data_IF_003954579186
#
_entry.id   IF_003954579186
#
_cell.length_a   1.000
_cell.length_b   1.000
_cell.length_c   1.000
_cell.angle_alpha   90.00
_cell.angle_beta   90.00
_cell.angle_gamma   90.00
#
_symmetry.space_group_name_H-M   'P 1'
#
loop_
_entity.id
_entity.type
_entity.pdbx_description
1 polymer ?
#
# COMPACT_ATOMS: atom_id res chain seq x y z
N UNK A 1 -6.89 -16.46 -45.83
CA UNK A 1 -6.29 -15.16 -45.71
C UNK A 1 -5.85 -14.24 -44.96
N UNK A 2 -6.73 -14.57 -43.26
CA UNK A 2 -6.41 -14.27 -42.14
C UNK A 2 -5.31 -14.41 -41.42
N UNK A 3 -5.03 -15.78 -41.21
CA UNK A 3 -3.68 -16.40 -40.84
C UNK A 3 -2.29 -15.92 -41.62
N UNK A 4 -2.62 -16.01 -42.71
CA UNK A 4 -1.42 -15.33 -43.86
C UNK A 4 -0.77 -13.91 -43.27
N UNK A 5 -1.89 -12.75 -42.87
CA UNK A 5 -1.81 -11.56 -42.55
C UNK A 5 -1.28 -11.16 -40.98
N UNK A 6 -1.77 -12.11 -40.29
CA UNK A 6 -1.55 -12.45 -38.44
C UNK A 6 -0.20 -12.78 -38.94
N UNK A 7 0.60 -13.96 -39.39
CA UNK A 7 1.84 -14.48 -39.33
C UNK A 7 3.25 -13.31 -39.76
N UNK A 8 2.28 -12.42 -40.88
CA UNK A 8 3.18 -11.08 -41.15
C UNK A 8 3.20 -10.50 -40.03
N UNK A 9 2.05 -10.22 -39.78
CA UNK A 9 2.41 -8.74 -38.54
C UNK A 9 2.92 -9.36 -37.16
N UNK A 10 2.93 -11.14 -36.80
CA UNK A 10 4.11 -11.43 -35.77
C UNK A 10 5.31 -11.23 -36.10
N UNK A 11 6.14 -10.61 -37.71
CA UNK A 11 7.06 -10.51 -38.27
C UNK A 11 7.91 -11.51 -38.85
N UNK A 12 7.09 -12.58 -39.44
CA UNK A 12 7.50 -13.22 -40.34
C UNK A 12 8.12 -12.97 -41.56
N UNK A 13 9.89 -13.29 -41.79
CA UNK A 13 10.54 -12.97 -42.66
C UNK A 13 11.01 -13.56 -43.72
N UNK A 14 10.34 -14.61 -43.53
CA UNK A 14 10.48 -16.02 -44.61
C UNK A 14 9.58 -15.49 -45.92
N UNK A 15 10.40 -16.50 -47.04
CA UNK A 15 9.83 -15.86 -48.23
C UNK A 15 7.96 -16.23 -48.75
N UNK A 16 7.70 -16.21 -49.42
CA UNK A 16 5.91 -16.39 -50.08
C UNK A 16 6.41 -18.06 -49.36
N UNK A 17 6.78 -18.60 -50.16
CA UNK A 17 6.61 -20.32 -50.29
C UNK A 17 6.70 -20.25 -48.98
N UNK A 18 7.85 -20.67 -47.59
CA UNK A 18 7.83 -20.82 -46.38
C UNK A 18 6.50 -20.27 -45.63
N UNK A 19 6.13 -19.24 -46.19
CA UNK A 19 4.70 -18.68 -45.46
C UNK A 19 3.55 -19.30 -45.54
N UNK A 20 3.66 -19.81 -47.33
CA UNK A 20 2.46 -20.91 -47.35
C UNK A 20 2.39 -22.05 -46.48
N UNK A 21 3.81 -23.00 -46.56
CA UNK A 21 4.05 -24.04 -45.61
C UNK A 21 3.63 -23.42 -44.34
N UNK A 22 3.92 -22.83 -43.76
CA UNK A 22 3.84 -22.66 -42.49
C UNK A 22 2.23 -22.11 -42.21
N UNK A 23 1.48 -21.61 -43.12
CA UNK A 23 -0.03 -21.40 -43.18
C UNK A 23 -0.82 -22.58 -43.19
N UNK A 24 -0.16 -23.55 -44.18
CA UNK A 24 -0.91 -25.07 -44.62
C UNK A 24 -0.84 -25.80 -43.39
N UNK A 25 0.89 -25.77 -42.58
CA UNK A 25 1.27 -26.39 -41.18
C UNK A 25 -0.18 -26.18 -40.63
N UNK A 26 -0.29 -24.61 -39.85
CA UNK A 26 -1.13 -24.23 -39.13
C UNK A 26 -2.62 -24.68 -39.35
N UNK A 27 -3.26 -24.67 -40.82
CA UNK A 27 -4.13 -24.94 -40.85
C UNK A 27 -4.64 -26.66 -41.25
N UNK A 28 -3.46 -27.82 -41.12
CA UNK A 28 -3.97 -29.01 -40.85
C UNK A 28 -3.36 -29.38 -39.36
N UNK A 29 -3.32 -28.74 -38.07
CA UNK A 29 -3.26 -28.62 -37.06
C UNK A 29 -4.92 -28.18 -36.34
N UNK A 30 -5.69 -27.81 -36.97
CA UNK A 30 -6.89 -27.23 -36.65
C UNK A 30 -6.41 -25.66 -35.99
N UNK A 31 -5.93 -24.78 -36.58
CA UNK A 31 -5.43 -23.35 -36.18
C UNK A 31 -6.19 -22.67 -37.20
N UNK A 32 -7.07 -22.16 -36.95
CA UNK A 32 -7.84 -20.97 -37.80
C UNK A 32 -7.37 -19.59 -37.79
N UNK A 33 -6.57 -19.31 -36.46
CA UNK A 33 -5.66 -18.20 -36.61
C UNK A 33 -4.58 -18.38 -35.50
N UNK A 34 -4.12 -17.35 -35.41
CA UNK A 34 -2.55 -17.25 -34.29
C UNK A 34 -2.94 -17.28 -33.09
N UNK A 35 -4.38 -16.86 -33.02
CA UNK A 35 -5.04 -16.45 -31.18
C UNK A 35 -5.21 -17.75 -30.64
N UNK A 36 -5.47 -18.87 -31.47
CA UNK A 36 -5.80 -20.45 -31.26
C UNK A 36 -4.35 -21.19 -30.58
N UNK A 37 -3.10 -20.28 -30.93
CA UNK A 37 -1.70 -21.20 -30.78
C UNK A 37 -2.14 -20.63 -29.02
N UNK A 38 -3.10 -19.77 -28.31
CA UNK A 38 -2.58 -19.25 -27.26
C UNK A 38 -2.61 -20.82 -26.24
N UNK A 39 -1.72 -20.80 -25.58
CA UNK A 39 -1.93 -22.52 -24.48
C UNK A 39 -1.52 -23.92 -25.05
N UNK A 40 -0.52 -23.14 -26.58
CA UNK A 40 0.16 -24.31 -26.76
C UNK A 40 1.50 -24.61 -25.68
N UNK A 41 1.69 -25.54 -25.59
CA UNK A 41 2.87 -25.95 -24.32
C UNK A 41 4.42 -25.57 -25.47
N UNK A 42 4.35 -26.59 -26.61
CA UNK A 42 5.39 -26.69 -27.65
C UNK A 42 4.95 -26.88 -28.63
N UNK A 43 5.93 -26.74 -29.70
CA UNK A 43 5.15 -26.42 -31.36
C UNK A 43 6.12 -27.88 -31.81
N UNK A 44 6.87 -27.91 -31.45
CA UNK A 44 8.02 -29.32 -31.42
C UNK A 44 7.11 -30.84 -31.42
N UNK A 45 6.17 -30.37 -30.65
CA UNK A 45 5.18 -32.08 -30.74
C UNK A 45 3.80 -31.57 -31.29
N UNK A 46 3.62 -30.66 -32.34
CA UNK A 46 2.48 -31.24 -33.37
C UNK A 46 2.83 -31.97 -34.21
N UNK A 47 1.97 -32.41 -34.95
CA UNK A 47 2.14 -33.34 -35.93
C UNK A 47 2.52 -32.78 -37.31
N UNK A 48 3.58 -33.29 -37.65
CA UNK A 48 3.77 -32.69 -38.85
C UNK A 48 4.98 -31.70 -38.58
N UNK A 49 5.17 -31.21 -37.44
CA UNK A 49 6.60 -30.84 -36.78
C UNK A 49 7.83 -30.47 -38.01
N UNK A 50 8.14 -31.94 -37.81
CA UNK A 50 9.48 -32.17 -38.47
C UNK A 50 9.58 -32.34 -39.82
N UNK A 51 8.44 -31.43 -40.69
CA UNK A 51 8.33 -30.89 -41.89
C UNK A 51 8.78 -29.73 -42.35
N UNK A 52 8.75 -29.18 -40.91
CA UNK A 52 9.36 -27.31 -40.79
C UNK A 52 10.66 -27.39 -40.51
N UNK A 53 11.34 -26.43 -40.99
CA UNK A 53 12.22 -25.57 -40.85
C UNK A 53 12.57 -25.28 -39.34
N UNK A 54 13.89 -25.46 -38.97
CA UNK A 54 14.11 -25.24 -37.32
C UNK A 54 13.50 -23.83 -37.08
N UNK A 55 13.76 -22.96 -38.12
CA UNK A 55 13.59 -21.43 -38.01
C UNK A 55 12.57 -20.89 -37.91
N UNK A 56 11.91 -21.71 -38.78
CA UNK A 56 9.93 -21.63 -38.30
C UNK A 56 9.63 -22.00 -37.51
N UNK A 57 10.05 -23.36 -36.96
CA UNK A 57 9.44 -23.86 -35.45
C UNK A 57 10.07 -22.48 -34.47
N UNK A 58 11.16 -21.72 -34.79
CA UNK A 58 11.62 -21.25 -33.51
C UNK A 58 11.15 -19.93 -33.25
N UNK A 59 10.77 -19.41 -34.57
CA UNK A 59 9.18 -18.69 -35.12
C UNK A 59 7.82 -18.86 -34.43
N UNK A 60 7.65 -19.72 -34.91
CA UNK A 60 6.13 -20.33 -34.47
C UNK A 60 6.38 -20.59 -32.57
N UNK A 61 6.92 -20.74 -32.36
CA UNK A 61 7.60 -21.13 -30.74
C UNK A 61 7.60 -19.46 -30.07
N UNK A 62 7.82 -18.77 -30.88
CA UNK A 62 7.89 -17.17 -29.92
C UNK A 62 6.87 -16.96 -30.52
N UNK A 63 5.98 -16.67 -31.20
CA UNK A 63 4.81 -16.75 -31.57
C UNK A 63 3.53 -17.42 -30.57
N UNK A 64 3.76 -18.86 -29.98
CA UNK A 64 2.78 -19.26 -29.29
C UNK A 64 3.06 -18.65 -27.78
N UNK A 65 4.65 -18.34 -27.63
CA UNK A 65 4.68 -17.91 -26.42
C UNK A 65 4.35 -16.23 -26.61
N UNK A 66 3.86 -15.72 -27.38
CA UNK A 66 3.83 -14.14 -26.99
C UNK A 66 1.85 -14.48 -27.23
N UNK A 67 1.23 -14.94 -27.68
CA UNK A 67 0.23 -15.30 -28.10
C UNK A 67 -0.39 -15.72 -26.27
N UNK A 68 0.65 -16.70 -25.69
CA UNK A 68 0.25 -16.98 -24.61
C UNK A 68 0.24 -16.15 -23.43
N UNK A 69 1.62 -15.74 -23.61
CA UNK A 69 1.63 -14.39 -22.56
C UNK A 69 0.11 -13.29 -22.78
N UNK A 70 -0.31 -13.24 -23.94
CA UNK A 70 -1.37 -11.94 -24.01
C UNK A 70 -2.44 -12.55 -23.76
N UNK A 71 -3.10 -14.27 -23.83
CA UNK A 71 -3.77 -14.88 -23.46
C UNK A 71 -4.10 -14.73 -21.83
N UNK A 72 -2.91 -15.12 -21.09
CA UNK A 72 -2.93 -15.02 -19.93
C UNK A 72 -2.90 -13.25 -19.51
N UNK A 73 -2.07 -12.33 -20.12
CA UNK A 73 -3.06 -11.27 -19.75
C UNK A 73 -4.05 -10.74 -20.07
N UNK A 74 -4.87 -11.74 -20.84
CA UNK A 74 -6.40 -11.38 -21.12
C UNK A 74 -7.23 -12.10 -20.11
N UNK A 75 -6.72 -13.47 -19.71
CA UNK A 75 -7.11 -14.14 -19.07
C UNK A 75 -7.69 -13.85 -17.50
N UNK A 76 -6.16 -12.94 -17.48
CA UNK A 76 -6.34 -12.16 -16.04
C UNK A 76 -7.09 -10.76 -16.42
N UNK A 77 -7.52 -10.29 -17.57
CA UNK A 77 -8.44 -9.53 -18.07
C UNK A 77 -9.63 -10.20 -18.06
N UNK A 78 -9.96 -11.43 -18.77
CA UNK A 78 -11.41 -12.07 -19.60
C UNK A 78 -11.86 -13.08 -18.40
N UNK A 79 -11.95 -12.88 -16.84
CA UNK A 79 -12.88 -13.60 -15.83
C UNK A 79 -14.18 -12.19 -16.01
N UNK A 80 -14.18 -11.43 -17.66
CA UNK A 80 -15.02 -10.87 -17.93
C UNK A 80 -15.55 -10.71 -19.23
N UNK A 81 -16.48 -10.69 -20.09
CA UNK A 81 -17.14 -10.03 -21.50
C UNK A 81 -16.84 -8.68 -22.10
N UNK A 82 -15.77 -8.59 -22.85
CA UNK A 82 -14.96 -7.07 -22.86
C UNK A 82 -15.76 -6.70 -23.82
N UNK A 83 -17.10 -6.34 -23.69
CA UNK A 83 -17.55 -4.98 -24.03
C UNK A 83 -17.67 -4.27 -22.92
N UNK A 84 -16.74 -4.29 -21.92
CA UNK A 84 -16.26 -4.26 -20.97
C UNK A 84 -16.35 -2.97 -20.29
N UNK A 85 -16.24 -3.63 -18.78
CA UNK A 85 -16.50 -2.21 -17.70
C UNK A 85 -15.65 -1.33 -17.89
N UNK A 86 -14.27 -1.53 -18.73
CA UNK A 86 -13.55 -0.45 -18.66
C UNK A 86 -14.08 0.27 -19.76
N UNK A 87 -14.39 0.15 -20.95
CA UNK A 87 -15.36 1.07 -21.51
C UNK A 87 -16.42 1.65 -21.67
N UNK A 88 -17.33 1.28 -20.62
CA UNK A 88 -18.85 1.55 -20.12
C UNK A 88 -18.00 2.53 -19.13
N UNK A 89 -17.16 2.17 -18.23
CA UNK A 89 -16.95 3.07 -16.86
C UNK A 89 -15.99 4.53 -17.73
N UNK A 90 -15.48 4.62 -19.10
CA UNK A 90 -15.02 5.45 -19.39
C UNK A 90 -16.53 6.37 -20.15
N UNK A 91 -17.21 5.56 -20.53
CA UNK A 91 -18.71 5.95 -20.74
C UNK A 91 -19.06 6.63 -20.21
N UNK A 92 -19.37 6.42 -18.70
CA UNK A 92 -20.54 6.75 -17.77
C UNK A 92 -20.06 8.23 -16.86
N UNK A 93 -18.51 8.44 -17.30
CA UNK A 93 -18.63 10.07 -16.16
C UNK A 93 -17.69 9.87 -15.49
N UNK A 94 -17.61 8.50 -14.37
CA UNK A 94 -17.42 8.00 -13.72
C UNK A 94 -15.72 7.83 -13.87
N UNK A 95 -15.67 6.67 -14.64
CA UNK A 95 -14.16 6.25 -15.46
C UNK A 95 -13.10 7.19 -15.52
N UNK A 96 -14.16 8.03 -16.22
CA UNK A 96 -13.70 9.52 -16.86
C UNK A 96 -13.55 10.46 -16.03
N UNK A 97 -14.12 10.78 -15.09
CA UNK A 97 -13.56 11.52 -13.80
C UNK A 97 -12.73 10.34 -12.92
N UNK A 98 -12.62 9.72 -12.72
CA UNK A 98 -11.30 9.37 -12.28
C UNK A 98 -9.59 9.05 -12.95
N UNK A 99 -10.47 9.03 -14.29
CA UNK A 99 -8.93 8.98 -15.19
C UNK A 99 -8.58 10.57 -15.47
N UNK A 100 -9.68 11.31 -15.76
CA UNK A 100 -9.16 13.19 -15.86
C UNK A 100 -8.36 13.76 -14.85
N UNK A 101 -9.18 13.37 -13.50
CA UNK A 101 -8.95 13.80 -12.36
C UNK A 101 -7.62 13.96 -11.56
N UNK A 102 -7.06 12.39 -11.89
CA UNK A 102 -6.17 11.60 -11.20
C UNK A 102 -4.50 12.09 -11.54
N UNK A 103 -4.08 12.58 -13.14
CA UNK A 103 -3.03 12.92 -13.81
C UNK A 103 -2.85 14.58 -12.98
N UNK A 104 -4.50 15.28 -12.71
CA UNK A 104 -4.21 16.95 -12.35
C UNK A 104 -4.43 16.87 -11.44
N UNK A 105 -4.47 16.21 -10.41
CA UNK A 105 -4.45 15.89 -8.80
C UNK A 105 -2.69 15.52 -8.82
N UNK A 106 -2.56 14.33 -9.34
CA UNK A 106 -0.98 14.35 -9.14
C UNK A 106 -0.02 15.45 -9.41
N UNK A 107 -0.07 16.40 -10.35
CA UNK A 107 0.45 17.67 -10.72
C UNK A 107 0.47 18.91 -10.46
N UNK A 108 -0.97 18.44 -9.58
CA UNK A 108 -1.05 20.27 -8.63
C UNK A 108 -0.30 20.11 -7.56
N UNK A 109 -0.31 18.84 -6.81
CA UNK A 109 0.54 18.54 -5.47
C UNK A 109 2.12 18.78 -5.98
N UNK A 110 2.26 18.75 -6.91
CA UNK A 110 3.69 19.64 -7.71
C UNK A 110 4.48 20.34 -6.82
N UNK A 111 3.84 21.64 -6.47
CA UNK A 111 4.10 22.67 -5.97
C UNK A 111 3.59 23.87 -6.32
N UNK A 112 2.54 24.14 -6.68
CA UNK A 112 1.66 25.25 -6.91
C UNK A 112 1.28 25.71 -5.42
N UNK A 113 2.03 26.52 -4.78
CA UNK A 113 1.54 27.62 -3.81
C UNK A 113 0.30 28.33 -4.40
N UNK A 114 -0.89 27.90 -3.65
CA UNK A 114 -2.00 28.90 -4.18
C UNK A 114 -2.06 30.16 -3.18
N UNK A 115 -1.23 30.96 -3.37
CA UNK A 115 -1.40 32.08 -2.60
C UNK A 115 -2.69 32.81 -1.99
N UNK A 116 -2.71 33.76 -0.79
CA UNK A 116 -3.64 34.04 -0.45
C UNK A 116 -4.98 34.62 -1.64
N UNK A 117 -6.12 33.83 -1.48
CA UNK A 117 -7.15 34.61 -2.30
C UNK A 117 -8.26 35.96 -1.77
N UNK A 118 -7.61 37.01 -2.30
CA UNK A 118 -8.94 37.88 -1.95
C UNK A 118 -10.20 37.55 -2.35
N UNK A 119 -11.36 37.19 -1.84
CA UNK A 119 -12.11 36.68 -1.56
C UNK A 119 -13.44 37.27 -2.93
N UNK A 120 -13.17 38.53 -2.76
CA UNK A 120 -14.54 39.58 -3.02
C UNK A 120 -14.21 39.22 -4.82
N UNK A 121 -13.11 40.12 -5.24
CA UNK A 121 -12.39 40.14 -6.69
C UNK A 121 -12.71 38.35 -7.13
N UNK A 122 -12.47 37.67 -6.93
CA UNK A 122 -13.04 36.47 -7.77
C UNK A 122 -14.29 35.94 -7.84
N UNK A 123 -14.99 36.69 -6.73
CA UNK A 123 -16.53 36.67 -6.68
C UNK A 123 -17.18 37.48 -8.10
N UNK A 124 -16.46 38.65 -8.38
CA UNK A 124 -16.88 39.12 -9.28
C UNK A 124 -16.68 38.70 -10.83
N UNK A 125 -14.83 37.97 -10.88
CA UNK A 125 -14.63 37.43 -11.97
C UNK A 125 -15.61 35.75 -12.54
N UNK A 126 -16.21 35.21 -11.31
CA UNK A 126 -16.82 34.27 -11.34
C UNK A 126 -18.50 34.45 -11.91
N UNK A 127 -18.76 35.80 -11.38
CA UNK A 127 -20.52 36.02 -11.66
C UNK A 127 -20.73 36.72 -13.36
N UNK A 128 -19.09 36.77 -13.55
CA UNK A 128 -19.37 37.56 -15.57
C UNK A 128 -19.00 36.68 -16.74
N UNK A 129 -17.96 35.23 -15.82
CA UNK A 129 -17.60 34.49 -16.89
C UNK A 129 -17.39 32.94 -16.22
N UNK A 130 -18.67 32.65 -17.43
CA UNK A 130 -19.07 31.34 -17.53
C UNK A 130 -17.87 29.89 -17.55
N UNK A 131 -17.08 30.67 -18.32
CA UNK A 131 -16.09 29.79 -18.59
C UNK A 131 -14.74 29.39 -17.48
N UNK A 132 -14.76 30.79 -16.83
CA UNK A 132 -14.14 31.12 -15.53
C UNK A 132 -14.65 30.33 -14.31
N UNK A 133 -15.83 30.34 -14.71
CA UNK A 133 -16.98 29.25 -13.55
C UNK A 133 -16.86 27.95 -13.44
N UNK A 134 -16.93 27.39 -14.86
CA UNK A 134 -16.90 26.06 -15.05
C UNK A 134 -15.28 25.60 -14.26
N UNK A 135 -14.74 25.67 -15.21
CA UNK A 135 -12.90 26.04 -14.36
C UNK A 135 -12.83 25.90 -12.70
N UNK A 136 -13.06 27.25 -12.39
CA UNK A 136 -13.61 27.13 -10.80
C UNK A 136 -14.10 25.77 -10.44
N UNK A 137 -15.44 25.68 -10.79
CA UNK A 137 -16.34 24.51 -10.13
C UNK A 137 -15.33 22.80 -10.80
N UNK A 138 -14.79 22.94 -11.93
CA UNK A 138 -14.22 21.53 -12.31
C UNK A 138 -13.09 21.55 -10.88
N UNK A 139 -12.06 23.06 -10.58
CA UNK A 139 -11.12 22.69 -9.77
C UNK A 139 -11.35 22.48 -8.56
N UNK A 140 -12.11 23.20 -8.06
CA UNK A 140 -13.00 22.98 -6.77
C UNK A 140 -13.31 21.07 -6.43
N UNK A 141 -13.59 20.03 -7.79
CA UNK A 141 -13.83 18.96 -7.66
C UNK A 141 -12.78 18.36 -7.55
N UNK A 142 -11.94 18.99 -8.09
CA UNK A 142 -10.02 18.02 -7.85
C UNK A 142 -9.17 18.12 -6.38
N UNK A 143 -9.93 19.47 -6.03
CA UNK A 143 -9.51 19.88 -4.74
C UNK A 143 -10.25 18.91 -3.86
N UNK A 144 -11.49 18.80 -3.89
CA UNK A 144 -12.32 18.04 -2.62
C UNK A 144 -11.61 16.42 -2.68
N UNK A 145 -10.84 15.86 -3.85
CA UNK A 145 -10.38 14.39 -4.31
C UNK A 145 -8.77 14.66 -3.54
N UNK A 146 -8.47 15.81 -3.45
CA UNK A 146 -7.24 16.02 -3.24
C UNK A 146 -7.08 16.17 -1.54
N UNK A 147 -8.12 16.39 -0.86
CA UNK A 147 -8.51 16.32 0.09
C UNK A 147 -8.63 14.84 0.71
N UNK A 148 -8.98 13.91 -0.01
CA UNK A 148 -9.00 12.38 -0.06
C UNK A 148 -7.02 12.07 -0.06
N UNK A 149 -6.71 11.53 0.97
CA UNK A 149 -5.16 11.42 0.62
C UNK A 149 -4.85 10.54 -0.41
N UNK A 150 -3.69 10.85 -1.34
CA UNK A 150 -3.40 10.55 -2.88
C UNK A 150 -2.82 9.02 -2.87
N UNK A 151 -2.87 8.07 -1.46
CA UNK A 151 -2.52 7.14 -1.48
C UNK A 151 -3.69 6.35 -1.34
N UNK A 152 -5.11 6.87 -0.95
CA UNK A 152 -6.69 6.37 -0.54
C UNK A 152 -7.26 6.54 -2.29
N UNK A 153 -6.81 7.08 -3.52
CA UNK A 153 -7.52 7.09 -4.69
C UNK A 153 -7.60 5.76 -5.30
N UNK A 154 -6.37 5.26 -5.40
CA UNK A 154 -6.02 3.66 -6.14
C UNK A 154 -7.01 2.78 -5.12
N UNK A 155 -6.81 3.04 -4.02
CA UNK A 155 -7.84 1.58 -3.18
C UNK A 155 -9.21 2.36 -3.48
N UNK A 156 -9.81 3.31 -3.49
CA UNK A 156 -10.95 3.95 -4.28
C UNK A 156 -11.50 3.18 -5.45
N UNK A 157 -10.70 3.67 -6.08
CA UNK A 157 -10.99 3.25 -7.75
C UNK A 157 -10.87 1.39 -7.45
N UNK A 158 -10.17 1.16 -6.93
CA UNK A 158 -10.68 -0.38 -7.15
C UNK A 158 -11.96 -0.64 -6.32
N UNK A 159 -12.32 0.17 -4.87
CA UNK A 159 -13.38 -0.45 -4.29
C UNK A 159 -14.80 -0.19 -5.23
N UNK A 160 -14.75 0.93 -6.36
CA UNK A 160 -15.72 1.39 -7.17
C UNK A 160 -15.96 0.70 -8.38
N UNK A 161 -14.97 0.23 -8.73
CA UNK A 161 -14.39 -0.87 -10.25
C UNK A 161 -15.09 -2.26 -9.69
N UNK A 162 -14.88 -2.83 -8.19
CA UNK A 162 -15.27 -3.75 -7.79
C UNK A 162 -16.69 -4.08 -7.85
N UNK A 163 -17.09 -3.17 -6.90
CA UNK A 163 -18.51 -2.93 -6.71
C UNK A 163 -19.65 -2.84 -7.97
N UNK A 164 -18.69 -1.61 -9.29
CA UNK A 164 -19.48 -1.89 -10.54
C UNK A 164 -19.90 -3.11 -10.96
N UNK A 165 -18.60 -3.79 -11.44
CA UNK A 165 -18.36 -5.47 -12.02
C UNK A 165 -19.22 -5.71 -11.48
N UNK A 166 -19.58 -5.99 -10.23
CA UNK A 166 -20.27 -7.29 -9.28
C UNK A 166 -22.37 -6.24 -9.97
N UNK A 167 -22.58 -5.20 -9.80
CA UNK A 167 -23.61 -4.77 -10.28
C UNK A 167 -24.28 -4.68 -11.59
N UNK A 168 -23.32 -5.10 -12.30
CA UNK A 168 -23.30 -5.08 -13.85
C UNK A 168 -23.60 -6.65 -13.65
N UNK A 169 -22.77 -7.09 -14.10
CA UNK A 169 -22.57 -8.66 -14.45
C UNK A 169 -23.78 -9.68 -13.16
N UNK A 170 -23.48 -9.27 -12.19
CA UNK A 170 -24.14 -10.03 -10.93
C UNK A 170 -25.28 -10.24 -10.84
N UNK A 171 -25.57 -8.06 -10.88
CA UNK A 171 -27.55 -7.81 -10.85
C UNK A 171 -28.04 -7.60 -12.21
N UNK A 172 -27.11 -7.55 -13.08
CA UNK A 172 -27.87 -7.40 -14.25
C UNK A 172 -28.12 -5.44 -14.60
N UNK A 173 -27.93 -4.81 -13.86
CA UNK A 173 -27.94 -3.70 -14.00
C UNK A 173 -27.60 -2.45 -15.06
N UNK A 174 -28.16 -1.75 -15.42
CA UNK A 174 -27.16 -0.86 -16.05
C UNK A 174 -26.80 0.68 -15.56
N UNK A 175 -25.24 0.95 -16.13
CA UNK A 175 -24.74 1.55 -15.23
C UNK A 175 -24.99 3.06 -14.60
N UNK A 176 -26.06 3.31 -14.88
CA UNK A 176 -27.18 4.81 -14.54
C UNK A 176 -27.75 4.82 -13.00
N UNK A 177 -28.24 3.32 -13.02
CA UNK A 177 -28.67 2.69 -12.14
C UNK A 177 -27.93 2.16 -11.10
N UNK A 178 -26.66 1.31 -11.07
CA UNK A 178 -25.56 1.10 -10.26
C UNK A 178 -25.45 1.70 -9.36
N UNK A 179 -25.55 3.73 -9.24
CA UNK A 179 -25.15 4.47 -8.85
C UNK A 179 -26.04 5.26 -8.50
N UNK A 180 -26.50 5.48 -7.39
CA UNK A 180 -25.88 5.08 -6.24
C UNK A 180 -26.60 3.60 -5.58
N UNK A 181 -26.10 2.83 -5.01
CA UNK A 181 -26.49 1.33 -4.82
C UNK A 181 -27.27 1.85 -4.06
N UNK A 182 -28.44 0.59 -3.87
CA UNK A 182 -29.73 0.60 -2.72
C UNK A 182 -29.13 -0.55 -2.18
N UNK A 183 -29.92 -0.54 -0.59
CA UNK A 183 -29.62 -1.51 0.54
C UNK A 183 -29.16 -3.03 0.14
N UNK A 184 -30.30 -3.63 -0.46
CA UNK A 184 -30.05 -4.99 -1.20
C UNK A 184 -28.70 -5.19 -2.25
N UNK A 185 -28.68 -4.15 -2.99
CA UNK A 185 -27.28 -4.65 -3.67
C UNK A 185 -25.95 -4.11 -2.68
N UNK A 186 -26.12 -3.51 -1.96
CA UNK A 186 -24.95 -3.70 -0.72
C UNK A 186 -24.83 -5.11 -0.28
N UNK A 187 -26.37 -5.47 0.40
CA UNK A 187 -26.51 -6.46 1.15
C UNK A 187 -26.21 -7.99 0.24
N UNK A 188 -26.71 -7.99 -0.75
CA UNK A 188 -25.82 -9.07 -1.94
C UNK A 188 -24.52 -8.49 -2.24
N UNK A 189 -23.83 -7.81 -2.16
CA UNK A 189 -22.77 -7.58 -2.52
C UNK A 189 -21.22 -7.66 -1.50
N UNK A 190 -22.12 -7.72 0.18
CA UNK A 190 -21.57 -8.61 1.61
C UNK A 190 -21.44 -9.81 1.13
N UNK A 191 -22.27 -10.44 0.63
CA UNK A 191 -21.91 -11.70 0.17
C UNK A 191 -20.37 -12.38 -0.41
N UNK A 192 -20.04 -11.47 -0.92
CA UNK A 192 -18.51 -11.61 -1.89
C UNK A 192 -17.43 -11.63 -1.09
N UNK A 193 -17.81 -11.32 0.23
CA UNK A 193 -16.90 -10.90 1.34
C UNK A 193 -16.53 -12.06 2.32
N UNK A 194 -15.00 -12.05 2.44
CA UNK A 194 -14.61 -13.26 3.74
C UNK A 194 -14.61 -12.32 4.90
N UNK A 195 -14.02 -11.39 5.16
CA UNK A 195 -13.46 -10.16 6.09
C UNK A 195 -14.23 -9.20 5.95
N UNK A 196 -14.79 -8.77 7.15
CA UNK A 196 -15.70 -7.50 7.67
C UNK A 196 -14.62 -6.69 7.40
N UNK A 197 -13.76 -6.39 8.14
CA UNK A 197 -12.85 -5.11 7.44
C UNK A 197 -12.38 -4.50 5.96
N UNK A 198 -12.34 -5.88 5.18
CA UNK A 198 -12.07 -5.93 3.84
C UNK A 198 -13.57 -4.92 3.15
N UNK A 199 -14.95 -5.47 3.47
CA UNK A 199 -16.36 -5.22 3.23
C UNK A 199 -16.22 -3.58 4.14
N UNK A 200 -15.77 -3.04 5.26
CA UNK A 200 -16.12 -1.91 5.23
C UNK A 200 -15.00 -0.95 4.59
N UNK A 201 -13.60 -1.62 4.03
CA UNK A 201 -12.74 -0.35 3.79
C UNK A 201 -13.94 -0.38 2.02
N UNK A 202 -14.08 -1.46 1.58
CA UNK A 202 -14.61 -0.92 -0.04
C UNK A 202 -16.03 -0.49 0.15
N UNK A 203 -16.51 -0.45 1.06
CA UNK A 203 -17.84 0.37 1.39
C UNK A 203 -17.44 2.17 1.51
N UNK A 204 -16.63 2.50 2.31
CA UNK A 204 -15.38 3.53 2.39
C UNK A 204 -15.40 3.88 0.90
N UNK A 205 -14.57 3.36 0.18
CA UNK A 205 -14.37 3.42 -1.30
C UNK A 205 -15.45 4.09 -2.00
N UNK A 206 -16.30 2.88 -1.62
CA UNK A 206 -17.94 2.91 -2.72
C UNK A 206 -18.41 4.42 -2.21
N UNK A 207 -18.65 5.15 -1.05
CA UNK A 207 -19.11 5.61 -0.52
C UNK A 207 -18.61 7.13 -1.15
N UNK A 208 -17.64 6.89 -0.98
CA UNK A 208 -15.98 7.97 -1.34
C UNK A 208 -16.06 8.55 -2.74
N UNK A 209 -16.70 7.39 -3.96
CA UNK A 209 -17.07 7.01 -4.57
C UNK A 209 -18.35 8.03 -5.43
N UNK A 210 -19.34 7.46 -4.71
CA UNK A 210 -20.58 8.29 -4.83
C UNK A 210 -20.48 9.96 -4.30
N UNK A 211 -20.25 10.32 -3.18
CA UNK A 211 -19.58 11.48 -2.96
C UNK A 211 -19.08 12.66 -3.95
N UNK A 212 -18.11 12.23 -4.54
CA UNK A 212 -17.24 12.55 -6.09
C UNK A 212 -17.78 12.96 -7.04
N UNK A 213 -19.23 12.05 -7.25
CA UNK A 213 -20.36 12.14 -8.49
C UNK A 213 -21.33 12.90 -7.82
N UNK A 214 -21.12 13.30 -6.68
CA UNK A 214 -22.35 13.83 -5.94
C UNK A 214 -24.06 13.09 -5.70
N UNK A 215 -23.80 11.78 -5.76
CA UNK A 215 -24.84 10.75 -5.44
C UNK A 215 -25.00 10.67 -3.82
N UNK A 216 -26.50 10.11 -3.54
CA UNK A 216 -26.42 10.15 -2.07
C UNK A 216 -25.89 8.74 -1.88
N UNK A 217 -25.59 8.82 -0.46
CA UNK A 217 -24.15 7.95 0.52
C UNK A 217 -25.23 7.74 1.92
N UNK A 218 -26.70 8.11 1.44
CA UNK A 218 -27.67 7.62 2.80
C UNK A 218 -27.37 6.37 2.93
N UNK A 219 -27.33 5.51 2.34
CA UNK A 219 -27.91 4.22 2.13
C UNK A 219 -26.35 3.17 2.87
N UNK A 220 -25.38 4.56 2.85
CA UNK A 220 -23.67 3.82 3.64
C UNK A 220 -24.17 3.61 5.16
N UNK A 221 -25.05 4.06 5.63
CA UNK A 221 -25.54 4.63 6.89
C UNK A 221 -26.99 3.61 7.23
N UNK A 222 -27.23 2.79 6.70
CA UNK A 222 -28.46 2.61 6.73
C UNK A 222 -27.94 0.55 7.88
N UNK A 223 -29.12 0.68 9.39
CA UNK A 223 -28.69 -0.02 9.80
C UNK A 223 -28.24 -2.09 9.54
N UNK A 224 -29.55 -2.04 8.29
CA UNK A 224 -28.97 -3.08 8.10
C UNK A 224 -27.38 -3.52 7.22
N UNK A 225 -27.06 -2.62 6.67
CA UNK A 225 -25.56 -2.71 6.10
C UNK A 225 -24.57 -2.51 7.05
N UNK A 226 -24.85 -1.85 8.20
CA UNK A 226 -23.76 -2.04 9.17
C UNK A 226 -24.25 -3.43 9.99
N UNK A 227 -25.18 -4.01 9.73
CA UNK A 227 -25.09 -5.65 10.15
C UNK A 227 -25.03 -6.43 9.55
N UNK A 228 -24.80 -6.36 8.23
CA UNK A 228 -24.05 -6.85 6.97
C UNK A 228 -22.65 -7.31 7.23
N UNK A 229 -21.79 -6.61 8.01
CA UNK A 229 -20.68 -6.59 8.71
C UNK A 229 -20.44 -7.39 9.31
N UNK A 230 -21.11 -7.64 10.67
CA UNK A 230 -21.01 -8.21 11.78
C UNK A 230 -21.42 -10.10 11.30
N UNK A 231 -22.71 -10.32 10.21
CA UNK A 231 -23.55 -11.47 9.02
C UNK A 231 -21.66 -11.67 8.99
N UNK A 232 -20.93 -11.36 7.96
CA UNK A 232 -19.70 -11.87 7.41
C UNK A 232 -18.95 -12.06 8.45
N UNK A 233 -18.65 -11.81 9.33
CA UNK A 233 -17.76 -11.73 11.00
C UNK A 233 -18.40 -13.32 11.09
N UNK A 234 -19.54 -13.34 11.48
CA UNK A 234 -19.96 -15.07 11.96
C UNK A 234 -19.96 -15.81 10.80
N UNK A 235 -20.46 -15.31 9.57
CA UNK A 235 -20.29 -16.72 8.79
C UNK A 235 -19.08 -17.16 8.51
N UNK A 236 -18.03 -16.05 8.78
CA UNK A 236 -16.43 -16.47 7.85
C UNK A 236 -15.49 -17.28 9.17
N UNK A 237 -16.03 -17.40 10.57
CA UNK A 237 -15.87 -17.50 11.19
C UNK A 237 -14.15 -17.31 11.90
N UNK A 238 -14.64 -15.32 11.71
CA UNK A 238 -13.35 -15.10 10.93
C UNK A 238 -12.49 -14.97 12.48
N UNK A 239 -11.43 -15.89 12.88
CA UNK A 239 -10.16 -15.24 13.88
C UNK A 239 -9.57 -14.08 13.84
N UNK A 240 -9.64 -13.09 14.09
CA UNK A 240 -8.35 -11.79 14.06
C UNK A 240 -6.79 -12.89 14.20
N UNK A 241 -5.92 -11.94 13.49
CA UNK A 241 -4.89 -12.31 13.66
C UNK A 241 -4.92 -11.90 14.70
N UNK A 242 -3.76 -12.68 16.01
CA UNK A 242 -3.42 -12.31 17.39
C UNK A 242 -2.04 -10.75 17.17
N UNK A 243 -1.88 -9.84 17.58
CA UNK A 243 -1.34 -8.89 17.62
C UNK A 243 -0.10 -9.37 17.76
N UNK A 244 1.13 -9.18 17.01
CA UNK A 244 2.26 -9.74 17.36
C UNK A 244 3.69 -8.32 17.48
N UNK A 245 4.35 -8.59 17.97
CA UNK A 245 5.42 -7.59 18.46
C UNK A 245 7.06 -8.41 18.27
N UNK A 246 7.52 -7.32 17.46
CA UNK A 246 8.98 -7.33 17.25
C UNK A 246 9.59 -6.76 18.32
N UNK A 247 10.11 -7.19 19.30
CA UNK A 247 10.52 -7.25 20.59
C UNK A 247 12.40 -6.30 20.35
N UNK A 248 12.35 -5.59 21.46
CA UNK A 248 14.20 -5.30 21.42
C UNK A 248 14.92 -6.48 21.12
N UNK A 249 14.65 -7.29 22.26
CA UNK A 249 16.05 -8.46 22.18
C UNK A 249 15.65 -9.48 20.75
N UNK A 250 14.39 -9.23 20.24
CA UNK A 250 14.85 -9.87 18.60
C UNK A 250 15.85 -8.75 18.02
N UNK A 251 15.69 -7.69 17.80
CA UNK A 251 16.50 -6.74 17.18
C UNK A 251 17.55 -6.80 17.36
N UNK A 252 17.90 -6.59 18.66
CA UNK A 252 18.92 -6.97 19.10
C UNK A 252 19.88 -8.68 18.66
N UNK A 253 19.36 -9.82 19.18
CA UNK A 253 19.58 -10.82 17.98
C UNK A 253 19.91 -10.62 16.95
N UNK A 254 19.19 -9.90 16.09
CA UNK A 254 19.47 -9.53 14.54
C UNK A 254 20.98 -8.89 14.57
N UNK A 255 21.04 -8.11 14.97
CA UNK A 255 22.37 -7.15 14.81
C UNK A 255 23.11 -8.33 15.22
N UNK A 256 23.38 -8.87 16.77
CA UNK A 256 24.52 -9.55 16.98
C UNK A 256 24.79 -10.91 15.83
N UNK A 257 23.66 -11.48 15.14
CA UNK A 257 24.46 -11.76 14.41
C UNK A 257 24.84 -11.85 12.93
N UNK A 258 24.54 -10.19 12.67
CA UNK A 258 24.98 -9.36 11.07
C UNK A 258 26.49 -9.40 11.96
N UNK A 259 26.55 -8.81 13.04
CA UNK A 259 28.34 -8.84 13.34
C UNK A 259 29.13 -10.04 13.60
N UNK A 260 28.54 -11.06 13.49
CA UNK A 260 29.12 -12.75 13.41
C UNK A 260 29.08 -12.88 11.94
N UNK A 261 28.18 -12.97 11.06
CA UNK A 261 28.09 -13.26 9.70
C UNK A 261 28.64 -11.97 8.62
N UNK A 262 29.50 -12.49 7.52
CA UNK A 262 30.42 -11.52 7.09
C UNK A 262 29.58 -11.33 5.75
N UNK A 263 28.52 -10.54 6.17
CA UNK A 263 27.06 -10.96 4.71
C UNK A 263 26.90 -9.78 4.36
N UNK A 264 27.18 -8.75 3.44
CA UNK A 264 26.38 -7.31 3.49
C UNK A 264 25.16 -6.86 3.40
N UNK A 265 24.41 -8.18 2.27
CA UNK A 265 23.13 -8.01 2.23
C UNK A 265 21.91 -8.30 3.63
N UNK A 266 22.75 -9.20 4.53
CA UNK A 266 21.83 -9.15 5.36
C UNK A 266 22.03 -7.44 6.53
N UNK A 267 23.38 -7.21 6.45
CA UNK A 267 23.93 -5.78 7.25
C UNK A 267 22.48 -4.55 6.43
N UNK A 268 21.81 -4.69 5.41
CA UNK A 268 21.03 -3.83 5.15
C UNK A 268 20.18 -3.82 5.75
N UNK A 269 19.50 -4.73 5.86
CA UNK A 269 18.38 -5.44 6.22
C UNK A 269 18.20 -5.28 7.67
N UNK A 270 19.09 -5.59 8.42
CA UNK A 270 18.76 -5.26 9.91
C UNK A 270 19.32 -3.79 10.20
N UNK A 271 20.11 -3.57 9.17
CA UNK A 271 20.05 -1.92 9.64
C UNK A 271 18.32 -0.89 9.19
N UNK A 272 17.82 -1.61 8.51
CA UNK A 272 16.32 -1.32 7.95
C UNK A 272 15.34 -1.66 8.84
N UNK A 273 15.48 -2.81 9.54
CA UNK A 273 15.01 -3.21 10.99
C UNK A 273 14.98 -2.21 11.73
N UNK A 274 16.34 -2.51 12.00
CA UNK A 274 17.07 -1.39 13.48
C UNK A 274 16.18 0.45 13.73
N UNK A 275 16.35 0.81 12.06
CA UNK A 275 15.92 2.49 11.88
C UNK A 275 14.47 2.18 12.13
N UNK A 276 13.82 1.22 11.92
CA UNK A 276 12.31 0.87 11.34
C UNK A 276 11.63 1.05 13.08
N UNK A 277 12.34 -0.08 13.88
CA UNK A 277 12.21 -0.45 15.11
C UNK A 277 12.62 1.27 16.14
N UNK A 278 13.29 1.88 15.85
CA UNK A 278 14.10 2.61 16.58
C UNK A 278 13.29 3.94 16.98
N UNK A 279 12.97 4.17 15.44
CA UNK A 279 12.01 5.67 15.46
C UNK A 279 10.46 4.81 14.76
N UNK A 280 9.69 4.09 15.01
CA UNK A 280 8.26 3.66 15.49
C UNK A 280 8.15 4.14 13.71
N UNK A 281 8.70 3.63 12.58
CA UNK A 281 8.19 3.73 11.43
C UNK A 281 7.16 2.94 10.83
N UNK A 282 6.34 2.86 9.72
CA UNK A 282 6.13 2.23 8.84
C UNK A 282 6.91 1.83 7.70
N UNK A 283 7.51 0.64 8.06
CA UNK A 283 8.78 0.45 6.92
C UNK A 283 8.12 0.57 5.11
N UNK A 284 7.33 0.33 4.71
CA UNK A 284 7.32 0.87 3.30
C UNK A 284 7.25 1.72 3.00
N UNK A 285 6.59 2.72 3.75
CA UNK A 285 6.25 4.00 3.42
C UNK A 285 7.33 5.28 4.04
N UNK A 286 7.58 4.58 5.23
CA UNK A 286 8.66 5.90 6.32
C UNK A 286 10.16 5.30 6.27
N UNK A 287 10.54 4.38 6.19
CA UNK A 287 11.77 3.67 6.32
C UNK A 287 12.70 3.51 4.99
N UNK A 288 11.59 2.74 4.10
CA UNK A 288 12.44 2.55 2.66
C UNK A 288 12.73 3.58 2.28
N UNK A 289 12.16 4.62 2.07
CA UNK A 289 12.97 5.87 1.28
C UNK A 289 13.48 6.68 2.14
N UNK A 290 13.92 6.42 2.96
CA UNK A 290 15.00 7.12 4.11
C UNK A 290 16.74 7.37 2.80
N UNK A 291 17.23 8.84 2.83
CA UNK A 291 18.37 8.77 2.40
C UNK A 291 19.39 9.20 3.74
N UNK A 292 20.76 8.89 3.04
CA UNK A 292 21.74 10.13 4.05
C UNK A 292 21.53 11.54 3.61
N UNK A 293 21.66 11.75 4.58
CA UNK A 293 20.61 13.76 4.87
C UNK A 293 22.39 14.34 5.95
N UNK A 294 22.61 15.35 5.89
CA UNK A 294 23.16 16.39 6.35
C UNK A 294 22.25 17.75 7.22
N UNK A 295 23.32 18.04 8.43
CA UNK A 295 22.82 19.25 8.91
C UNK A 295 22.64 20.50 7.92
N UNK A 296 21.53 21.02 7.89
CA UNK A 296 21.40 22.54 6.93
C UNK A 296 21.17 22.03 5.33
N UNK A 297 21.16 21.29 5.15
CA UNK A 297 20.72 20.73 3.82
C UNK A 297 19.32 19.68 3.96
N UNK A 298 18.45 19.97 3.98
CA UNK A 298 17.23 19.28 4.54
C UNK A 298 16.26 19.62 3.41
N UNK A 299 16.52 19.00 2.07
CA UNK A 299 15.53 19.06 1.18
C UNK A 299 14.27 18.84 1.94
N UNK A 300 13.01 19.43 1.58
CA UNK A 300 11.79 18.88 2.40
C UNK A 300 10.91 17.84 1.25
N UNK A 301 11.87 17.48 0.38
CA UNK A 301 11.02 16.61 -0.35
C UNK A 301 11.37 14.85 0.05
N UNK A 302 12.33 14.62 0.53
CA UNK A 302 12.81 13.63 1.19
C UNK A 302 13.12 13.66 2.70
N UNK A 303 12.74 12.06 2.59
CA UNK A 303 12.91 11.61 4.51
C UNK A 303 14.58 11.00 4.60
N UNK A 304 15.35 12.09 5.41
CA UNK A 304 16.73 11.79 5.74
C UNK A 304 17.49 12.06 6.69
N UNK A 305 18.07 10.97 7.24
CA UNK A 305 18.85 10.63 8.14
C UNK A 305 20.15 11.23 8.38
N UNK A 306 20.32 11.93 9.96
CA UNK A 306 21.92 13.02 10.14
C UNK A 306 21.88 13.25 11.52
N UNK A 307 23.09 13.07 11.76
CA UNK A 307 24.01 13.53 13.20
C UNK A 307 23.47 14.62 13.42
N UNK A 308 23.10 15.50 14.02
CA UNK A 308 23.05 16.53 14.77
C UNK A 308 23.31 16.67 16.43
N UNK A 309 24.90 17.23 16.73
CA UNK A 309 25.04 17.06 17.95
C UNK A 309 25.35 15.28 18.79
N UNK A 310 24.96 15.45 19.39
CA UNK A 310 24.71 13.86 19.90
C UNK A 310 23.29 13.45 19.11
N UNK A 311 22.47 14.00 18.67
CA UNK A 311 20.94 13.54 18.65
C UNK A 311 21.26 12.55 16.84
N UNK A 312 20.63 11.52 17.01
CA UNK A 312 20.56 11.07 15.55
C UNK A 312 19.07 11.59 15.12
N UNK A 313 18.84 12.16 14.03
CA UNK A 313 17.36 13.23 13.24
C UNK A 313 17.23 12.76 12.58
N UNK A 314 16.60 11.94 12.15
CA UNK A 314 15.65 11.88 11.20
C UNK A 314 14.18 12.77 10.85
N UNK A 315 14.59 12.87 9.75
CA UNK A 315 13.45 14.12 8.67
C UNK A 315 12.63 13.20 7.96
N UNK A 316 11.75 12.80 8.32
CA UNK A 316 10.51 12.63 7.52
C UNK A 316 9.77 13.46 6.68
N UNK A 317 9.72 13.44 5.81
CA UNK A 317 9.10 14.32 4.23
C UNK A 317 7.85 14.28 4.43
N UNK A 318 7.37 13.07 4.74
CA UNK A 318 5.30 12.74 4.45
C UNK A 318 5.61 12.13 6.08
N UNK A 319 4.06 12.19 6.54
CA UNK A 319 3.66 10.98 7.42
C UNK A 319 2.32 11.02 7.37
N UNK A 320 1.79 9.54 7.68
CA UNK A 320 0.60 9.57 7.40
C UNK A 320 -0.54 10.65 7.57
N UNK A 321 -0.46 11.34 8.81
CA UNK A 321 -1.24 12.34 9.84
C UNK A 321 -0.59 13.59 9.70
N UNK A 322 0.32 13.59 9.25
CA UNK A 322 1.29 14.71 9.18
C UNK A 322 1.84 15.59 7.58
N UNK A 323 1.22 16.37 7.12
CA UNK A 323 1.75 16.95 5.43
C UNK A 323 2.86 17.48 5.63
N UNK A 324 3.62 18.02 6.48
CA UNK A 324 4.32 18.66 6.62
C UNK A 324 5.84 17.75 7.13
N UNK A 325 5.41 16.47 7.77
CA UNK A 325 6.42 15.53 7.93
C UNK A 325 6.61 15.48 9.31
N UNK A 326 7.50 15.02 10.00
CA UNK A 326 7.77 14.87 11.24
C UNK A 326 9.42 14.97 11.51
N UNK A 327 9.69 15.67 12.50
CA UNK A 327 11.48 15.39 13.28
C UNK A 327 11.28 14.67 13.87
N UNK A 328 12.17 13.42 14.02
CA UNK A 328 11.98 12.45 15.35
C UNK A 328 13.74 12.51 15.49
N UNK A 329 14.32 12.75 16.75
CA UNK A 329 15.61 12.63 17.72
C UNK A 329 15.34 11.31 18.41
N UNK A 330 16.98 10.76 18.38
CA UNK A 330 17.59 9.60 19.12
C UNK A 330 18.58 9.72 19.71
N UNK A 331 18.51 9.89 21.04
CA UNK A 331 19.98 9.80 21.82
C UNK A 331 20.81 8.67 21.84
N UNK A 332 22.09 8.71 22.55
CA UNK A 332 22.94 7.46 22.96
C UNK A 332 21.87 6.63 23.41
N UNK A 333 21.86 4.87 23.16
CA UNK A 333 21.10 3.96 24.06
C UNK A 333 22.48 2.65 24.78
N UNK A 334 23.53 3.48 24.75
CA UNK A 334 24.50 2.48 25.00
C UNK A 334 24.60 1.94 26.62
N UNK A 335 23.83 2.39 27.35
CA UNK A 335 23.51 2.10 28.74
C UNK A 335 22.44 0.45 28.56
N UNK A 336 21.98 0.43 27.60
CA UNK A 336 20.77 -0.54 27.49
C UNK A 336 21.08 -1.75 26.71
N UNK A 337 21.82 -1.14 25.22
CA UNK A 337 22.71 -2.20 24.40
C UNK A 337 22.74 -1.57 23.53
N UNK A 338 24.79 -1.50 23.61
CA UNK A 338 25.09 -0.85 22.30
C UNK A 338 24.98 -1.33 21.08
N UNK A 339 24.79 -2.90 20.84
CA UNK A 339 24.39 -3.36 19.50
C UNK A 339 23.33 -2.63 18.97
N UNK A 340 22.12 -1.89 19.11
CA UNK A 340 21.21 -1.22 18.97
C UNK A 340 21.28 0.19 19.38
N UNK A 341 22.48 0.98 19.47
CA UNK A 341 22.28 1.82 19.86
C UNK A 341 22.01 3.24 18.20
N UNK A 342 21.06 4.05 18.77
CA UNK A 342 20.83 5.03 17.24
C UNK A 342 22.78 5.81 17.08
N UNK A 343 23.66 6.01 18.11
CA UNK A 343 24.51 6.79 17.64
C UNK A 343 25.56 5.88 17.21
N UNK A 344 25.91 4.67 18.53
CA UNK A 344 27.11 3.64 18.00
C UNK A 344 26.73 2.68 17.04
N UNK A 345 25.88 2.45 16.65
CA UNK A 345 25.39 1.19 15.72
C UNK A 345 24.50 1.49 14.65
N UNK A 346 23.83 2.15 14.50
CA UNK A 346 22.78 2.91 13.78
C UNK A 346 23.50 3.99 12.81
N UNK A 347 23.97 4.71 13.58
CA UNK A 347 24.94 5.83 12.72
C UNK A 347 26.28 5.48 11.65
N UNK A 348 27.13 4.97 12.24
CA UNK A 348 28.48 4.66 11.46
C UNK A 348 27.74 4.12 10.44
N UNK A 349 26.71 2.43 10.12
CA UNK A 349 26.47 2.76 9.03
C UNK A 349 26.12 3.59 7.48
N UNK A 350 25.67 4.90 8.14
CA UNK A 350 25.25 5.86 7.34
C UNK A 350 26.42 6.77 7.23
N UNK A 351 27.47 7.18 8.13
CA UNK A 351 28.24 7.77 8.29
C UNK A 351 29.15 7.94 7.04
N UNK A 352 29.55 6.94 6.64
CA UNK A 352 30.00 7.14 5.12
C UNK A 352 29.60 7.53 3.81
N UNK A 353 28.32 6.99 3.38
CA UNK A 353 27.78 7.24 2.79
C UNK A 353 27.48 8.48 1.92
N UNK A 354 27.50 9.01 0.65
CA UNK A 354 27.49 10.28 0.35
C UNK A 354 26.04 10.78 0.47
N UNK A 355 25.64 12.22 0.81
CA UNK A 355 24.63 12.42 0.76
C UNK A 355 23.81 12.61 -0.28
N UNK A 356 22.16 12.29 0.08
CA UNK A 356 21.13 11.49 -0.66
C UNK A 356 21.52 10.24 -0.94
N UNK A 357 22.51 9.39 -0.76
CA UNK A 357 22.27 8.00 -1.17
C UNK A 357 21.32 6.95 -0.05
N UNK A 358 21.00 6.24 -1.21
CA UNK A 358 19.76 5.45 -0.73
C UNK A 358 19.69 4.16 -0.02
N UNK A 359 20.44 4.24 1.05
CA UNK A 359 21.00 2.66 1.74
C UNK A 359 19.75 1.93 1.37
N UNK A 360 18.86 1.19 1.10
CA UNK A 360 17.33 0.73 1.50
C UNK A 360 17.19 0.38 -0.55
N UNK A 361 17.51 1.07 -1.23
CA UNK A 361 16.72 1.44 -3.17
C UNK A 361 17.08 -0.43 -3.15
N UNK A 362 17.62 -1.20 -3.08
CA UNK A 362 17.81 -2.66 -3.61
C UNK A 362 16.28 -3.35 -2.82
N UNK A 363 15.79 -3.06 -1.20
CA UNK A 363 15.11 -3.83 -0.62
C UNK A 363 13.56 -3.24 -1.12
N UNK A 364 12.79 -4.53 -1.53
CA UNK A 364 11.09 -4.21 -1.56
C UNK A 364 10.50 -4.49 -0.45
N UNK A 365 9.24 -4.17 -0.08
CA UNK A 365 8.41 -4.66 1.01
C UNK A 365 8.39 -5.97 1.25
N UNK A 366 8.01 -7.15 0.12
CA UNK A 366 7.97 -8.07 0.22
C UNK A 366 9.78 -9.06 0.52
N UNK A 367 10.69 -8.17 0.01
CA UNK A 367 12.04 -9.34 0.42
C UNK A 367 12.10 -8.76 1.96
N UNK A 368 11.97 -7.36 2.19
CA UNK A 368 11.89 -7.14 3.76
C UNK A 368 10.97 -7.99 4.48
N UNK A 369 9.84 -8.40 4.34
CA UNK A 369 9.02 -9.34 5.11
C UNK A 369 9.78 -10.91 5.07
N UNK A 370 10.56 -11.03 3.75
CA UNK A 370 10.91 -12.66 3.86
C UNK A 370 12.13 -12.44 4.70
N UNK A 371 13.12 -11.79 4.59
CA UNK A 371 14.43 -11.76 5.28
C UNK A 371 13.60 -11.77 6.80
N UNK A 372 12.74 -11.22 7.07
CA UNK A 372 12.42 -10.95 8.52
C UNK A 372 11.90 -12.00 9.07
N UNK A 373 10.97 -13.25 8.06
CA UNK A 373 10.79 -14.15 8.55
C UNK A 373 11.52 -15.38 8.89
N UNK A 374 12.38 -15.35 8.00
CA UNK A 374 13.75 -15.71 7.96
C UNK A 374 14.80 -16.34 9.50
N UNK A 375 14.83 -14.93 9.57
CA UNK A 375 15.90 -14.35 10.97
C UNK A 375 14.41 -14.72 11.85
N UNK A 376 13.12 -14.70 12.14
CA UNK A 376 12.82 -15.18 13.13
C UNK A 376 12.52 -16.47 13.51
N UNK A 377 12.70 -17.78 12.17
CA UNK A 377 12.50 -18.83 12.53
C UNK A 377 14.28 -19.38 12.81
N UNK A 378 15.36 -18.46 12.63
CA UNK A 378 16.31 -18.89 12.62
C UNK A 378 16.59 -18.76 14.32
N UNK A 379 15.81 -17.68 14.65
CA UNK A 379 15.79 -17.56 16.06
C UNK A 379 15.27 -18.42 16.87
N UNK A 380 14.20 -19.38 16.26
CA UNK A 380 13.52 -20.09 17.00
C UNK A 380 12.19 -19.62 16.85
N UNK A 381 11.86 -18.46 16.76
CA UNK A 381 10.69 -17.60 17.15
C UNK A 381 9.32 -18.47 16.53
N UNK A 382 8.73 -19.12 17.41
CA UNK A 382 6.98 -19.43 17.17
C UNK A 382 6.26 -18.72 15.88
N UNK A 383 5.88 -19.05 15.61
CA UNK A 383 4.83 -18.30 14.14
C UNK A 383 5.45 -17.56 13.44
N UNK A 384 7.00 -17.23 13.60
CA UNK A 384 7.53 -16.49 12.49
C UNK A 384 6.63 -16.03 11.16
N UNK A 385 5.74 -16.93 10.58
CA UNK A 385 5.01 -16.66 9.58
C UNK A 385 3.86 -15.46 9.72
N UNK A 386 3.79 -15.61 10.49
CA UNK A 386 2.85 -14.77 11.35
C UNK A 386 2.93 -13.12 11.60
N UNK A 387 4.46 -12.48 11.71
CA UNK A 387 4.77 -11.68 11.64
C UNK A 387 4.86 -11.18 10.52
N UNK A 388 4.56 -9.62 10.96
CA UNK A 388 4.44 -8.67 9.68
C UNK A 388 5.65 -7.37 9.58
N UNK A 389 5.80 -6.51 8.62
CA UNK A 389 6.75 -5.13 8.76
C UNK A 389 5.92 -4.13 9.96
N UNK A 390 4.72 -3.91 9.96
CA UNK A 390 4.14 -3.42 10.72
C UNK A 390 4.52 -3.30 12.43
N UNK A 391 4.86 -4.55 12.67
CA UNK A 391 5.02 -5.22 14.06
C UNK A 391 6.40 -4.77 14.78
N UNK A 392 6.62 -3.93 13.87
CA UNK A 392 8.03 -3.32 14.85
C UNK A 392 7.09 -2.23 15.35
N UNK A 393 6.95 -1.29 15.02
CA UNK A 393 5.97 -0.64 15.34
C UNK A 393 5.37 -0.83 16.65
N UNK A 394 4.75 -2.08 16.75
CA UNK A 394 3.80 -2.58 17.71
C UNK A 394 4.94 -2.72 19.27
N UNK A 395 6.10 -3.38 18.23
CA UNK A 395 6.91 -4.53 19.37
C UNK A 395 7.48 -2.65 19.99
N UNK A 396 7.91 -1.57 19.19
CA UNK A 396 8.89 -0.68 20.21
C UNK A 396 7.93 -0.53 21.44
N UNK A 397 6.26 -0.23 20.97
CA UNK A 397 5.63 0.85 21.72
C UNK A 397 5.41 -0.24 23.07
N UNK A 398 5.18 -1.48 22.73
CA UNK A 398 4.79 -2.16 23.98
C UNK A 398 6.37 -2.55 24.99
N UNK A 399 7.17 -2.34 24.07
CA UNK A 399 9.25 -2.18 24.86
C UNK A 399 8.91 -1.08 26.36
N UNK A 400 8.70 0.17 25.28
CA UNK A 400 8.07 1.11 25.90
C UNK A 400 7.18 1.32 27.25
N UNK A 401 6.41 0.59 26.85
CA UNK A 401 4.93 0.11 27.98
C UNK A 401 5.63 -1.00 29.20
N UNK A 402 6.31 -1.85 29.23
CA UNK A 402 7.10 -2.79 29.53
C UNK A 402 8.58 -2.09 30.58
N UNK A 403 9.08 -1.06 30.18
CA UNK A 403 9.75 -0.17 30.97
C UNK A 403 9.55 0.98 31.40
N UNK A 404 7.55 1.00 31.63
CA UNK A 404 7.56 2.20 32.42
C UNK A 404 7.38 3.34 32.00
N UNK A 405 7.11 3.31 30.33
CA UNK A 405 7.23 4.77 29.68
C UNK A 405 5.31 5.13 30.03
N UNK A 406 4.66 6.45 30.21
CA UNK A 406 3.53 6.80 30.16
C UNK A 406 3.11 6.56 28.97
N UNK A 407 1.77 6.73 28.60
CA UNK A 407 0.71 6.82 27.89
C UNK A 407 1.45 7.83 26.87
N UNK A 408 1.54 9.04 27.54
CA UNK A 408 1.86 10.12 26.79
C UNK A 408 3.57 10.01 25.64
N UNK A 409 4.12 9.64 26.81
CA UNK A 409 5.48 9.11 25.91
C UNK A 409 5.37 8.30 24.59
N UNK A 410 4.70 7.46 24.94
CA UNK A 410 4.55 6.24 23.86
C UNK A 410 3.32 6.88 22.63
N UNK A 411 2.61 8.10 22.72
CA UNK A 411 2.20 8.42 22.16
C UNK A 411 2.46 9.58 21.26
N UNK A 412 3.64 10.28 22.25
CA UNK A 412 4.60 11.51 21.64
C UNK A 412 5.83 10.50 20.72
N UNK A 413 5.92 9.32 21.01
CA UNK A 413 7.13 8.89 20.36
C UNK A 413 6.99 8.02 19.26
N UNK A 414 5.57 7.76 18.94
CA UNK A 414 5.07 7.35 17.67
C UNK A 414 4.31 8.35 16.77
N UNK A 415 3.99 9.10 17.36
CA UNK A 415 3.25 10.46 16.99
C UNK A 415 1.49 10.00 16.34
N UNK A 416 0.94 8.90 17.48
CA UNK A 416 -0.45 8.35 17.00
C UNK A 416 -0.95 9.64 17.46
N UNK A 417 -2.30 10.00 16.36
CA UNK A 417 -3.44 10.66 16.77
C UNK A 417 -4.50 10.25 17.33
N UNK A 418 -4.88 8.90 17.05
CA UNK A 418 -6.10 7.95 16.94
C UNK A 418 -5.97 6.92 17.67
N UNK A 419 -7.22 6.73 18.01
CA UNK A 419 -7.05 5.60 19.33
C UNK A 419 -6.13 3.98 18.87
N UNK A 420 -6.30 3.86 17.56
CA UNK A 420 -6.08 2.85 16.98
C UNK A 420 -4.90 2.25 17.53
N UNK A 421 -3.90 2.98 18.28
CA UNK A 421 -2.46 2.32 18.75
C UNK A 421 -2.88 1.69 20.15
N UNK A 422 -4.07 1.99 20.63
CA UNK A 422 -5.00 1.25 21.79
C UNK A 422 -4.90 -0.22 21.74
N UNK A 423 -4.68 -0.69 20.55
CA UNK A 423 -4.74 -2.26 19.92
C UNK A 423 -3.51 -2.53 20.18
N UNK A 424 -2.53 -1.90 20.32
CA UNK A 424 -0.84 -2.75 20.60
C UNK A 424 -0.76 -2.26 21.95
N UNK A 425 -1.35 -1.98 23.17
CA UNK A 425 -1.68 -1.68 24.54
C UNK A 425 -1.92 -2.72 25.34
N UNK A 426 -1.38 -3.41 26.26
CA UNK A 426 -2.37 -3.70 27.53
C UNK A 426 -2.86 -2.07 28.18
N UNK A 427 -3.89 -1.91 28.26
CA UNK A 427 -4.89 -0.90 28.81
C UNK A 427 -4.78 -1.29 30.17
N UNK A 428 -5.46 -2.20 30.95
CA UNK A 428 -5.20 -2.44 31.94
C UNK A 428 -4.18 -2.51 33.21
N UNK A 429 -3.22 -2.91 32.24
CA UNK A 429 -1.33 -2.91 32.98
C UNK A 429 -1.18 -1.13 33.05
N UNK A 430 -1.49 -0.52 32.24
CA UNK A 430 -1.64 1.15 32.24
C UNK A 430 -2.84 1.84 32.89
N UNK A 431 -3.69 1.09 33.57
CA UNK A 431 -4.41 2.38 34.33
C UNK A 431 -4.06 1.76 36.13
N UNK A 432 -3.77 0.32 36.29
CA UNK A 432 -3.32 -0.71 37.16
C UNK A 432 -1.77 0.58 37.44
N UNK A 433 -0.80 0.89 36.64
CA UNK A 433 0.14 1.06 36.93
C UNK A 433 -0.11 3.37 37.32
N UNK A 434 -0.88 3.60 36.86
CA UNK A 434 -0.98 5.12 36.79
C UNK A 434 -2.46 5.05 38.18
N UNK A 435 -2.80 3.97 38.46
CA UNK A 435 -3.55 3.87 39.83
C UNK A 435 -2.90 3.42 41.25
N UNK A 436 -1.95 2.85 41.18
CA UNK A 436 -0.61 2.87 41.84
C UNK A 436 -0.01 3.65 42.20
N UNK A 437 0.55 4.36 41.03
CA UNK A 437 1.37 5.81 40.93
C UNK A 437 0.90 6.85 41.95
N UNK A 438 -0.57 7.19 41.36
CA UNK A 438 -1.30 8.02 42.32
C UNK A 438 -1.63 7.84 43.44
N UNK A 439 -1.78 6.16 44.30
CA UNK A 439 -2.03 5.85 45.74
C UNK A 439 -0.72 5.66 46.07
N UNK A 440 0.50 5.63 45.35
CA UNK A 440 2.05 5.99 46.28
C UNK A 440 2.06 7.65 46.60
N UNK A 441 1.80 8.13 45.66
CA UNK A 441 2.22 9.76 45.45
C UNK A 441 0.86 10.52 46.40
N UNK A 442 0.13 9.71 46.83
CA UNK A 442 -1.01 10.67 48.48
C UNK A 442 0.36 10.45 49.69
N UNK A 443 -0.07 11.66 50.53
CA UNK A 443 0.78 12.58 51.42
C UNK A 443 0.10 10.99 52.66
N UNK A 444 0.93 10.21 53.09
CA UNK A 444 0.76 9.65 54.42
C UNK A 444 0.02 10.97 55.42
N UNK A 445 -1.29 10.77 55.14
CA UNK A 445 -2.19 11.24 56.11
C UNK A 445 -1.64 10.95 57.80
N UNK A 446 -0.39 10.55 58.28
CA UNK A 446 -0.48 10.72 59.81
C UNK A 446 0.54 10.78 60.23
N UNK A 447 0.36 12.46 60.27
CA UNK A 447 1.43 13.34 61.13
C UNK A 447 0.51 14.75 61.71
N UNK A 448 -0.88 14.95 61.94
CA UNK A 448 -1.44 15.41 62.88
C UNK A 448 -2.18 14.38 64.23
N UNK A 449 -1.15 14.17 64.58
CA UNK A 449 -1.68 13.89 66.19
C UNK A 449 -0.50 14.48 67.37
N UNK A 450 -0.84 15.20 67.91
CA UNK A 450 0.57 15.27 68.61
C UNK A 450 0.92 16.67 69.16
N UNK A 451 0.17 17.47 69.41
CA UNK A 451 0.90 18.69 70.10
C UNK A 451 -0.44 19.25 71.04
N UNK A 452 -0.74 19.59 72.12
CA UNK A 452 -0.96 20.46 72.92
C UNK A 452 0.15 21.13 73.79
#
# INVERSE_FOLDING_TARGET
MHLREELLAHGFAGGAVRLDTLVRFLLNEEFDSVHDLAGASNVSKFKGASDLEPADLLFLQKVVNIETMMHKSHLRKRSLPSGSVDTQLQASGIGSMIAHVMPRAKAKCAGTKIGPMRTLQKLDELLVNQEAKDKWLATARVDALIGASQGSLASVNSGVKGYLKFALQVLGKCEADAIPPSVDDLLAWSMLFRHPTTFSNYLGYLKLGCMLVRKSTSVFDDPAVKRAKRAIAKRGNFKARPPMFLQHTMVSAMCERVYTADRLELEHTTMLFLVTYTFLLRLPSEALPIVRGSVGVANNEQSCLYLSGDLLCLKLAKRKNKVNGSLLKRGCWCHSCRLTCPIHSLWPYFEDMQIGHKPFAKITPASALARLRSFLRELGVANAGMYRTHDWRRGHAKDMQMNGSTLYQILMAGEWRSPSFMSYMDLMELEMGATMEAHMAEPSSEDESGGE
#
